data_IF_901582064615
#
_entry.id   IF_901582064615
#
_cell.length_a   1.000
_cell.length_b   1.000
_cell.length_c   1.000
_cell.angle_alpha   90.00
_cell.angle_beta   90.00
_cell.angle_gamma   90.00
#
_symmetry.space_group_name_H-M   'P 1'
#
loop_
_entity.id
_entity.type
_entity.pdbx_description
1 polymer ?
#
# COMPACT_ATOMS: atom_id res chain seq x y z
N UNK A 1 7.72 -8.83 -27.73
CA UNK A 1 7.65 -7.54 -28.61
C UNK A 1 9.09 -7.36 -28.41
N UNK A 2 9.48 -6.40 -29.16
CA UNK A 2 11.04 -5.98 -29.13
C UNK A 2 10.66 -4.48 -29.71
N UNK A 3 11.23 -3.85 -29.05
CA UNK A 3 11.47 -2.07 -29.52
C UNK A 3 12.31 -1.63 -29.25
N UNK A 4 13.34 -0.30 -29.92
CA UNK A 4 14.00 0.49 -29.83
C UNK A 4 14.58 1.39 -28.70
N UNK A 5 15.43 2.14 -28.91
CA UNK A 5 16.07 2.86 -27.35
C UNK A 5 15.00 4.16 -28.02
N UNK A 6 15.10 4.63 -29.24
CA UNK A 6 14.66 5.69 -29.71
C UNK A 6 12.93 5.56 -29.40
N UNK A 7 12.51 4.56 -29.94
CA UNK A 7 10.77 4.14 -29.19
C UNK A 7 10.48 4.60 -27.85
N UNK A 8 11.49 3.98 -27.16
CA UNK A 8 11.35 4.04 -25.69
C UNK A 8 11.24 5.29 -25.51
N UNK A 9 12.38 6.09 -25.48
CA UNK A 9 12.52 7.26 -25.33
C UNK A 9 11.90 8.37 -25.67
N UNK A 10 10.75 7.74 -26.91
CA UNK A 10 9.59 8.96 -27.51
C UNK A 10 8.28 8.29 -26.55
N UNK A 11 8.49 7.45 -25.89
CA UNK A 11 7.20 7.19 -25.31
C UNK A 11 7.42 7.89 -23.33
N UNK A 12 8.26 8.07 -22.83
CA UNK A 12 9.31 8.13 -21.63
C UNK A 12 9.31 9.71 -21.61
N UNK A 13 9.31 10.34 -22.74
CA UNK A 13 9.83 11.53 -23.05
C UNK A 13 11.34 12.17 -22.72
N UNK A 14 12.13 10.94 -22.65
CA UNK A 14 13.63 11.08 -22.98
C UNK A 14 14.63 11.16 -23.75
N UNK A 15 15.62 11.25 -23.66
CA UNK A 15 16.74 11.80 -24.98
C UNK A 15 17.59 10.60 -24.61
N UNK A 16 17.85 9.93 -26.02
CA UNK A 16 18.72 9.09 -26.31
C UNK A 16 20.23 9.74 -25.94
N UNK A 17 21.33 8.92 -25.58
CA UNK A 17 22.52 9.08 -25.56
C UNK A 17 23.26 7.76 -25.69
N UNK A 18 23.99 8.22 -27.15
CA UNK A 18 24.29 6.34 -27.59
C UNK A 18 23.68 6.02 -28.39
N UNK A 19 23.70 4.46 -28.95
CA UNK A 19 22.70 3.75 -29.86
C UNK A 19 21.07 4.19 -29.87
N UNK A 20 20.76 4.43 -30.74
CA UNK A 20 19.38 4.98 -31.14
C UNK A 20 18.31 3.60 -31.53
N UNK A 21 19.20 2.33 -32.41
CA UNK A 21 19.06 1.43 -32.81
C UNK A 21 19.02 0.38 -31.88
N UNK A 22 19.57 0.35 -30.54
CA UNK A 22 19.52 -0.67 -29.26
C UNK A 22 18.54 -1.41 -29.23
N UNK A 23 17.98 -2.62 -29.25
CA UNK A 23 16.80 -3.37 -29.09
C UNK A 23 16.90 -3.85 -27.76
N UNK A 24 15.41 -3.86 -27.32
CA UNK A 24 14.82 -4.15 -25.97
C UNK A 24 13.79 -5.08 -26.04
N UNK A 25 13.60 -6.50 -25.46
CA UNK A 25 13.03 -7.10 -25.28
C UNK A 25 12.31 -7.51 -23.57
N UNK A 26 13.19 -7.70 -22.52
CA UNK A 26 13.01 -7.72 -21.46
C UNK A 26 13.41 -6.45 -20.31
N UNK A 27 13.21 -6.55 -19.35
CA UNK A 27 13.28 -5.53 -18.47
C UNK A 27 14.26 -6.53 -17.28
N UNK A 28 15.56 -6.04 -16.30
CA UNK A 28 16.17 -5.92 -15.93
C UNK A 28 17.19 -5.51 -14.88
N UNK A 29 17.26 -5.44 -13.29
CA UNK A 29 18.05 -4.85 -12.55
C UNK A 29 19.08 -4.51 -13.10
N UNK A 30 19.64 -3.47 -13.11
CA UNK A 30 20.70 -2.79 -13.40
C UNK A 30 22.18 -4.26 -12.67
N UNK A 31 22.02 -4.31 -11.88
CA UNK A 31 23.28 -5.52 -11.36
C UNK A 31 23.11 -6.89 -11.89
N UNK A 32 22.21 -7.27 -12.86
CA UNK A 32 21.77 -8.37 -13.41
C UNK A 32 21.61 -8.28 -14.38
N UNK A 33 21.78 -6.73 -15.33
CA UNK A 33 21.65 -6.64 -16.65
C UNK A 33 22.13 -7.42 -17.91
N UNK A 34 21.40 -7.75 -18.90
CA UNK A 34 22.03 -8.58 -20.25
C UNK A 34 21.10 -8.04 -21.38
N UNK A 35 22.07 -8.48 -22.27
CA UNK A 35 21.59 -8.40 -23.88
C UNK A 35 20.13 -7.78 -24.34
N UNK A 36 19.77 -7.20 -24.52
CA UNK A 36 18.13 -7.15 -24.96
C UNK A 36 17.33 -6.74 -23.38
N UNK A 37 18.21 -6.09 -22.56
CA UNK A 37 17.54 -5.35 -20.98
C UNK A 37 17.67 -4.26 -21.40
N UNK A 38 16.11 -3.65 -20.50
CA UNK A 38 16.11 -2.54 -20.38
C UNK A 38 16.62 -2.07 -18.69
N UNK A 39 17.15 -1.53 -18.00
CA UNK A 39 17.59 -0.87 -16.64
C UNK A 39 16.89 0.44 -16.67
N UNK A 40 17.19 0.16 -15.35
CA UNK A 40 17.28 2.12 -14.70
C UNK A 40 18.02 1.94 -13.69
N UNK A 41 18.59 3.63 -13.07
CA UNK A 41 19.38 3.86 -12.11
C UNK A 41 18.71 5.59 -12.02
N UNK A 42 18.29 5.21 -10.74
CA UNK A 42 17.45 6.36 -9.78
C UNK A 42 17.99 6.55 -8.44
N UNK A 43 18.78 5.61 -7.75
CA UNK A 43 19.46 5.44 -6.52
C UNK A 43 21.08 5.63 -6.66
N UNK A 44 21.25 6.84 -6.06
CA UNK A 44 23.15 7.08 -6.01
C UNK A 44 23.67 6.23 -5.75
N UNK A 45 23.52 5.00 -4.59
CA UNK A 45 23.90 4.01 -4.31
C UNK A 45 24.36 2.76 -5.11
N UNK A 46 23.50 2.53 -6.29
CA UNK A 46 23.40 1.48 -7.32
C UNK A 46 24.27 2.21 -8.33
N UNK A 47 24.88 4.00 -8.54
CA UNK A 47 25.51 4.27 -9.39
C UNK A 47 26.82 3.98 -10.39
N UNK A 48 27.73 2.91 -9.48
CA UNK A 48 28.96 1.80 -9.75
C UNK A 48 28.37 0.84 -10.57
N UNK A 49 27.04 0.45 -10.74
CA UNK A 49 26.52 -0.96 -11.67
C UNK A 49 26.40 -0.48 -12.93
N UNK A 50 26.18 0.88 -13.10
CA UNK A 50 25.99 1.27 -14.69
C UNK A 50 27.45 1.34 -15.69
N UNK A 51 28.59 1.12 -15.10
CA UNK A 51 30.15 0.64 -15.56
C UNK A 51 30.11 -0.63 -16.21
N UNK A 52 29.49 -1.67 -14.83
CA UNK A 52 29.76 -3.08 -15.37
C UNK A 52 28.29 -3.77 -16.04
N UNK A 53 27.37 -3.06 -16.26
CA UNK A 53 25.94 -3.70 -16.26
C UNK A 53 25.94 -4.13 -18.07
N UNK A 54 25.34 -5.27 -18.41
CA UNK A 54 25.14 -5.65 -19.79
C UNK A 54 23.78 -5.70 -20.40
N UNK A 55 23.14 -4.67 -19.49
CA UNK A 55 21.92 -4.35 -20.07
C UNK A 55 22.29 -3.27 -21.45
N UNK A 56 21.35 -3.48 -22.10
CA UNK A 56 21.53 -2.79 -23.55
C UNK A 56 20.92 -1.36 -23.18
N UNK A 57 20.00 -0.93 -22.37
CA UNK A 57 19.72 0.64 -22.44
C UNK A 57 19.79 0.48 -20.75
N UNK A 58 19.82 1.80 -20.03
CA UNK A 58 19.92 2.07 -19.21
C UNK A 58 19.05 3.25 -19.03
N UNK A 59 18.00 3.57 -18.33
CA UNK A 59 16.80 5.05 -18.21
C UNK A 59 18.12 5.70 -17.24
N UNK A 60 18.42 6.77 -17.03
CA UNK A 60 19.21 7.79 -15.67
C UNK A 60 18.17 9.09 -15.55
N UNK A 61 18.88 9.71 -14.66
CA UNK A 61 18.14 10.80 -14.47
C UNK A 61 18.93 12.07 -15.55
N UNK A 62 18.71 13.39 -15.88
CA UNK A 62 19.64 14.44 -16.37
C UNK A 62 20.77 14.59 -15.61
N UNK A 63 20.64 14.52 -14.24
CA UNK A 63 21.71 15.43 -13.46
C UNK A 63 22.58 14.17 -13.41
N UNK A 64 22.72 12.86 -13.72
CA UNK A 64 23.44 12.09 -13.23
C UNK A 64 24.62 12.24 -13.85
N UNK A 65 26.20 12.29 -14.02
CA UNK A 65 27.30 13.07 -13.85
C UNK A 65 28.17 11.04 -14.06
N UNK A 66 28.68 10.91 -14.87
CA UNK A 66 29.28 9.51 -15.61
C UNK A 66 30.44 9.96 -15.03
N UNK A 67 31.61 8.98 -14.37
CA UNK A 67 33.14 9.14 -14.08
C UNK A 67 33.74 9.42 -15.62
N UNK A 68 33.78 7.77 -16.30
CA UNK A 68 34.03 7.51 -17.54
C UNK A 68 33.13 7.42 -18.28
N UNK A 69 33.20 6.75 -19.27
CA UNK A 69 32.11 5.97 -20.51
C UNK A 69 31.36 4.61 -20.29
N UNK A 70 30.22 4.56 -20.22
CA UNK A 70 29.53 3.17 -20.25
C UNK A 70 28.94 2.35 -21.96
N UNK A 71 29.04 1.07 -21.82
CA UNK A 71 28.89 0.64 -22.72
C UNK A 71 27.18 0.77 -23.63
N UNK A 72 26.39 0.50 -22.16
CA UNK A 72 24.69 0.87 -22.60
C UNK A 72 24.94 1.96 -22.96
N UNK A 73 23.54 1.51 -23.71
CA UNK A 73 22.71 3.21 -24.74
C UNK A 73 22.01 3.62 -23.41
N UNK A 74 22.45 5.14 -22.87
CA UNK A 74 21.35 5.89 -22.07
C UNK A 74 20.12 6.65 -22.16
N UNK A 75 19.26 6.68 -21.76
CA UNK A 75 17.74 7.52 -21.93
C UNK A 75 17.66 8.09 -20.55
N UNK A 76 18.21 9.98 -21.10
CA UNK A 76 17.85 10.70 -20.11
C UNK A 76 16.86 11.41 -19.70
N UNK A 77 16.13 10.98 -18.70
CA UNK A 77 14.35 11.62 -18.32
C UNK A 77 14.78 12.75 -17.09
N UNK A 78 14.10 13.24 -16.74
CA UNK A 78 14.18 13.92 -15.62
C UNK A 78 13.67 13.26 -14.24
N UNK A 79 12.86 11.98 -13.86
CA UNK A 79 12.66 11.21 -13.17
C UNK A 79 12.74 9.80 -13.66
N UNK A 80 13.83 8.85 -13.22
CA UNK A 80 13.95 7.73 -14.25
C UNK A 80 13.17 6.62 -13.52
N UNK A 81 12.40 6.64 -11.83
CA UNK A 81 11.91 6.28 -11.11
C UNK A 81 10.37 5.82 -11.91
N UNK A 82 10.19 7.37 -12.16
CA UNK A 82 8.56 7.64 -13.20
C UNK A 82 8.68 6.71 -13.73
N UNK A 83 9.87 7.01 -15.08
CA UNK A 83 9.73 6.61 -16.31
C UNK A 83 9.37 5.18 -16.65
N UNK A 84 10.22 4.13 -15.52
CA UNK A 84 10.04 2.77 -15.40
C UNK A 84 9.09 2.32 -15.07
N UNK A 85 8.32 3.23 -14.16
CA UNK A 85 7.39 2.83 -13.96
C UNK A 85 6.16 2.84 -14.28
N UNK A 86 5.93 3.95 -15.39
CA UNK A 86 5.06 3.96 -17.10
C UNK A 86 5.50 2.99 -17.67
N UNK A 87 7.08 2.41 -17.91
CA UNK A 87 6.89 1.44 -19.14
C UNK A 87 6.45 -0.08 -18.67
N UNK A 88 6.20 0.00 -17.21
CA UNK A 88 6.18 -1.38 -16.51
C UNK A 88 4.66 -1.22 -16.88
N UNK A 89 4.01 -0.03 -16.39
CA UNK A 89 2.46 0.22 -16.45
C UNK A 89 2.03 -0.37 -18.41
N UNK A 90 2.57 -0.27 -19.02
CA UNK A 90 2.56 0.12 -20.11
C UNK A 90 2.93 -1.83 -20.83
N UNK A 91 3.44 -2.15 -20.28
CA UNK A 91 3.94 -3.46 -20.66
C UNK A 91 2.78 -4.67 -19.88
N UNK A 92 2.18 -4.03 -18.63
CA UNK A 92 1.31 -5.00 -17.91
C UNK A 92 -0.07 -4.68 -18.63
N UNK A 93 -0.48 -3.59 -19.05
CA UNK A 93 -1.85 -3.53 -19.95
C UNK A 93 -1.20 -3.84 -21.18
N UNK A 94 -0.16 -4.11 -21.58
CA UNK A 94 -0.16 -5.21 -23.45
C UNK A 94 -0.26 -6.28 -22.91
N UNK A 95 -0.43 -6.82 -22.04
CA UNK A 95 -0.81 -8.21 -21.64
C UNK A 95 -2.48 -8.64 -21.80
N UNK A 96 -2.31 -9.74 -22.84
CA UNK A 96 -3.90 -10.65 -23.24
C UNK A 96 -4.86 -10.59 -22.03
N UNK A 97 -5.72 -9.76 -21.85
CA UNK A 97 -6.96 -10.03 -20.69
C UNK A 97 -7.76 -11.58 -21.12
N UNK A 98 -8.09 -12.14 -19.88
CA UNK A 98 -8.78 -13.04 -20.40
C UNK A 98 -10.52 -12.92 -20.01
N UNK A 99 -10.96 -13.40 -20.71
CA UNK A 99 -12.41 -12.96 -20.91
C UNK A 99 -13.26 -14.10 -20.72
N UNK A 100 -14.46 -14.32 -20.37
CA UNK A 100 -15.62 -15.06 -20.99
C UNK A 100 -15.62 -15.77 -19.29
N UNK A 101 -16.74 -16.75 -18.82
CA UNK A 101 -17.15 -17.59 -17.82
C UNK A 101 -16.53 -18.43 -17.27
N UNK A 102 -15.92 -19.14 -16.51
CA UNK A 102 -15.28 -20.81 -16.05
C UNK A 102 -16.63 -21.74 -16.12
N UNK A 103 -16.56 -22.69 -17.33
CA UNK A 103 -17.43 -23.51 -17.01
C UNK A 103 -17.80 -24.18 -15.30
N UNK A 104 -16.69 -24.18 -14.23
CA UNK A 104 -17.13 -24.41 -13.09
C UNK A 104 -17.00 -23.15 -12.08
N UNK A 105 -17.55 -22.22 -12.28
CA UNK A 105 -17.52 -21.00 -12.19
C UNK A 105 -19.42 -20.65 -11.41
N UNK A 106 -19.98 -20.48 -10.23
CA UNK A 106 -20.68 -19.99 -10.26
C UNK A 106 -21.39 -18.44 -10.77
N UNK A 107 -22.58 -18.39 -11.29
CA UNK A 107 -23.10 -16.84 -11.78
C UNK A 107 -24.77 -17.02 -11.40
N UNK A 108 -24.88 -16.20 -10.45
CA UNK A 108 -26.50 -16.61 -10.10
C UNK A 108 -27.27 -15.68 -11.70
N UNK A 109 -28.40 -16.02 -11.44
CA UNK A 109 -29.11 -16.14 -13.41
C UNK A 109 -29.69 -14.77 -12.59
N UNK A 110 -29.71 -14.10 -11.46
CA UNK A 110 -30.10 -12.71 -11.45
C UNK A 110 -28.90 -11.67 -11.27
N UNK A 111 -27.74 -12.02 -11.21
CA UNK A 111 -26.84 -11.27 -11.22
C UNK A 111 -26.55 -11.03 -12.87
N UNK A 112 -25.87 -9.34 -12.69
CA UNK A 112 -25.17 -8.40 -14.21
C UNK A 112 -23.88 -8.57 -13.95
N UNK A 113 -23.98 -9.20 -15.35
CA UNK A 113 -22.21 -8.88 -15.73
C UNK A 113 -21.94 -7.65 -16.79
N UNK A 114 -21.22 -6.81 -16.93
CA UNK A 114 -20.60 -6.08 -17.97
C UNK A 114 -20.02 -7.04 -18.41
N UNK A 115 -19.50 -6.24 -20.08
CA UNK A 115 -18.87 -6.67 -21.08
C UNK A 115 -17.20 -6.94 -20.84
N UNK A 116 -16.66 -7.64 -21.62
CA UNK A 116 -15.16 -8.31 -21.43
C UNK A 116 -14.80 -8.91 -19.94
N UNK A 117 -15.39 -9.16 -19.28
CA UNK A 117 -15.28 -9.71 -18.17
C UNK A 117 -14.59 -11.13 -18.36
N UNK A 118 -13.95 -11.43 -17.16
CA UNK A 118 -13.75 -12.82 -16.81
C UNK A 118 -13.77 -13.41 -15.70
N UNK A 119 -14.54 -14.79 -15.53
CA UNK A 119 -14.93 -15.27 -14.09
C UNK A 119 -14.16 -16.55 -13.93
N UNK A 120 -13.46 -16.55 -13.54
CA UNK A 120 -12.19 -17.88 -12.97
C UNK A 120 -13.07 -19.35 -12.40
N UNK A 121 -12.31 -20.30 -12.66
CA UNK A 121 -12.88 -21.90 -12.05
C UNK A 121 -13.28 -21.26 -10.74
N UNK A 122 -14.46 -21.92 -10.30
CA UNK A 122 -14.90 -21.72 -8.96
C UNK A 122 -14.79 -20.57 -7.75
N UNK A 123 -15.14 -19.31 -8.92
CA UNK A 123 -15.62 -18.23 -8.25
C UNK A 123 -17.58 -18.30 -8.25
N UNK A 124 -17.39 -17.31 -7.27
CA UNK A 124 -19.19 -17.32 -6.87
C UNK A 124 -19.49 -16.21 -7.29
N UNK A 125 -20.70 -15.82 -7.73
CA UNK A 125 -21.24 -14.40 -7.69
C UNK A 125 -22.63 -14.34 -6.97
N UNK A 126 -23.03 -14.08 -6.47
CA UNK A 126 -24.40 -14.09 -5.64
C UNK A 126 -25.43 -13.09 -6.13
N UNK A 127 -26.68 -13.26 -5.41
CA UNK A 127 -27.96 -12.85 -6.25
C UNK A 127 -27.87 -11.32 -6.21
N UNK A 128 -28.31 -10.87 -7.47
CA UNK A 128 -28.90 -9.61 -7.71
C UNK A 128 -27.34 -8.87 -7.57
N UNK A 129 -26.12 -9.06 -7.70
CA UNK A 129 -24.80 -8.70 -8.09
C UNK A 129 -24.63 -8.23 -9.23
N UNK A 130 -24.08 -6.78 -9.11
CA UNK A 130 -24.09 -6.12 -10.28
C UNK A 130 -22.38 -5.64 -10.67
N UNK A 131 -21.91 -5.92 -11.63
CA UNK A 131 -20.35 -6.08 -12.20
C UNK A 131 -20.37 -5.62 -13.51
N UNK A 132 -19.42 -4.31 -13.28
CA UNK A 132 -19.09 -3.46 -14.81
C UNK A 132 -18.48 -4.05 -15.58
N UNK A 133 -18.09 -3.15 -16.14
CA UNK A 133 -16.97 -4.15 -17.56
C UNK A 133 -15.76 -4.24 -17.44
N UNK A 134 -14.94 -5.41 -17.98
CA UNK A 134 -13.53 -5.53 -18.15
C UNK A 134 -13.61 -5.99 -16.61
N UNK A 135 -13.94 -6.43 -15.66
CA UNK A 135 -13.42 -7.00 -14.75
C UNK A 135 -13.11 -8.18 -14.45
N UNK A 136 -11.71 -8.49 -14.07
CA UNK A 136 -11.14 -9.77 -14.10
C UNK A 136 -11.29 -10.68 -12.75
N UNK A 137 -12.36 -11.31 -12.73
CA UNK A 137 -12.62 -12.41 -10.75
C UNK A 137 -11.86 -13.41 -11.18
N UNK A 138 -10.48 -14.14 -10.39
CA UNK A 138 -9.94 -14.67 -10.10
C UNK A 138 -10.52 -16.04 -9.59
N UNK A 139 -10.12 -16.91 -9.80
CA UNK A 139 -10.67 -18.73 -9.42
C UNK A 139 -11.07 -18.99 -7.77
N UNK A 140 -11.72 -18.95 -7.59
CA UNK A 140 -12.01 -18.99 -5.56
C UNK A 140 -12.62 -17.75 -5.15
N UNK A 141 -12.57 -16.72 -5.95
CA UNK A 141 -13.11 -15.72 -5.59
C UNK A 141 -14.87 -15.48 -5.27
N UNK A 142 -15.19 -14.56 -4.48
CA UNK A 142 -16.54 -14.58 -3.70
C UNK A 142 -17.21 -13.27 -3.40
N UNK A 143 -17.92 -13.22 -4.80
CA UNK A 143 -18.95 -11.74 -5.00
C UNK A 143 -19.87 -12.25 -3.99
N UNK A 144 -20.71 -11.45 -2.54
CA UNK A 144 -21.73 -11.75 -2.23
C UNK A 144 -22.97 -11.24 -3.03
N UNK A 145 -24.30 -11.61 -2.62
CA UNK A 145 -25.28 -11.09 -3.18
C UNK A 145 -25.33 -9.50 -3.26
N UNK A 146 -26.46 -8.61 -3.88
CA UNK A 146 -25.96 -7.22 -4.21
C UNK A 146 -25.28 -6.50 -3.89
N UNK A 147 -24.05 -7.38 -3.94
CA UNK A 147 -22.63 -6.44 -4.25
C UNK A 147 -22.45 -5.17 -5.70
N UNK A 148 -22.24 -3.98 -5.27
CA UNK A 148 -22.59 -3.64 -6.63
C UNK A 148 -21.01 -3.14 -6.62
N UNK A 149 -20.18 -3.47 -8.08
CA UNK A 149 -18.54 -3.34 -8.49
C UNK A 149 -18.44 -2.17 -9.78
N UNK A 150 -17.61 -1.12 -9.83
CA UNK A 150 -17.85 -0.35 -10.77
C UNK A 150 -16.97 -1.23 -12.18
N UNK A 151 -16.30 -0.27 -12.99
CA UNK A 151 -15.37 -1.05 -14.18
C UNK A 151 -14.11 -1.26 -13.80
N UNK A 152 -13.44 -2.06 -15.09
CA UNK A 152 -11.80 -2.54 -14.83
C UNK A 152 -11.54 -3.32 -13.63
N UNK A 153 -12.43 -3.76 -12.49
CA UNK A 153 -11.52 -4.31 -11.35
C UNK A 153 -11.28 -5.27 -11.18
N UNK A 154 -10.00 -5.61 -10.64
CA UNK A 154 -9.47 -6.60 -10.20
C UNK A 154 -9.73 -7.49 -9.20
N UNK A 155 -9.93 -9.02 -8.78
CA UNK A 155 -10.16 -9.74 -7.83
C UNK A 155 -10.00 -10.67 -8.22
N UNK A 156 -8.19 -10.81 -7.40
CA UNK A 156 -7.31 -11.89 -6.90
C UNK A 156 -8.31 -13.22 -6.09
N UNK A 157 -7.61 -14.41 -6.43
CA UNK A 157 -8.15 -15.76 -6.18
C UNK A 157 -8.18 -15.30 -4.36
N UNK A 158 -9.49 -16.47 -3.86
CA UNK A 158 -9.48 -16.36 -2.61
C UNK A 158 -9.94 -15.27 -1.80
N UNK A 159 -10.46 -13.98 -2.32
CA UNK A 159 -11.21 -12.92 -2.47
C UNK A 159 -12.36 -13.06 -1.87
N UNK A 160 -12.85 -12.52 -0.89
CA UNK A 160 -14.88 -12.52 -0.41
C UNK A 160 -15.08 -11.08 0.03
N UNK A 161 -15.81 -11.40 -0.92
CA UNK A 161 -16.26 -9.10 -0.47
C UNK A 161 -17.81 -9.94 -0.03
N UNK A 162 -18.31 -9.51 1.39
CA UNK A 162 -19.42 -9.84 1.49
C UNK A 162 -20.95 -9.05 1.21
N UNK A 163 -21.76 -9.65 0.99
CA UNK A 163 -23.03 -8.74 0.62
C UNK A 163 -23.54 -7.29 0.88
N UNK A 164 -24.18 -6.95 0.14
CA UNK A 164 -24.41 -5.13 0.03
C UNK A 164 -23.04 -4.25 0.00
N UNK A 165 -22.02 -5.08 -0.09
CA UNK A 165 -20.83 -4.08 -0.61
C UNK A 165 -20.41 -3.49 -1.75
N UNK A 166 -20.25 -2.25 -1.82
CA UNK A 166 -20.24 -1.32 -3.13
C UNK A 166 -18.63 -0.61 -2.92
N UNK A 167 -17.93 -1.04 -4.66
CA UNK A 167 -16.73 -0.70 -5.22
C UNK A 167 -16.93 0.02 -6.29
N UNK A 168 -15.90 1.10 -6.16
CA UNK A 168 -16.25 1.51 -7.67
C UNK A 168 -15.06 1.38 -8.48
N UNK A 169 -14.45 2.39 -9.19
CA UNK A 169 -13.96 1.63 -10.78
C UNK A 169 -12.87 1.46 -10.38
N UNK A 170 -12.12 0.65 -11.24
CA UNK A 170 -10.25 0.34 -11.24
C UNK A 170 -9.94 -0.02 -9.96
N UNK A 171 -10.52 -0.84 -8.79
CA UNK A 171 -10.45 -1.22 -7.62
C UNK A 171 -9.50 -2.57 -8.03
N UNK A 172 -8.31 -2.86 -7.30
CA UNK A 172 -7.71 -3.93 -6.89
C UNK A 172 -7.78 -4.38 -5.74
N UNK A 173 -8.41 -5.81 -5.38
CA UNK A 173 -8.06 -6.63 -4.59
C UNK A 173 -7.48 -7.94 -4.62
N UNK A 174 -6.27 -7.53 -3.65
CA UNK A 174 -5.03 -9.05 -3.52
C UNK A 174 -5.87 -10.43 -2.62
N UNK A 175 -5.16 -11.32 -2.99
CA UNK A 175 -5.44 -12.45 -2.80
C UNK A 175 -5.85 -12.48 -1.53
N UNK A 176 -6.76 -13.41 -0.76
CA UNK A 176 -7.09 -13.56 0.58
C UNK A 176 -7.96 -12.35 1.45
N UNK A 177 -8.34 -11.18 0.51
CA UNK A 177 -8.38 -10.06 1.16
C UNK A 177 -10.09 -10.56 1.35
N UNK A 178 -10.38 -9.66 2.47
CA UNK A 178 -11.93 -9.75 3.06
C UNK A 178 -12.59 -8.39 3.04
N UNK A 179 -13.73 -7.98 2.38
CA UNK A 179 -14.59 -6.78 2.50
C UNK A 179 -16.05 -6.85 3.28
N UNK A 180 -16.24 -6.65 4.16
CA UNK A 180 -17.72 -6.39 4.80
C UNK A 180 -17.54 -7.92 5.92
N UNK A 181 -16.32 -8.44 6.04
CA UNK A 181 -16.94 -9.21 7.29
C UNK A 181 -17.36 -8.09 8.92
N UNK A 182 -18.03 -8.62 9.86
CA UNK A 182 -18.74 -8.12 10.75
C UNK A 182 -17.86 -7.24 11.38
N UNK A 183 -17.60 -6.05 11.66
CA UNK A 183 -16.99 -5.74 13.11
C UNK A 183 -16.99 -6.46 13.84
N UNK A 184 -15.82 -5.98 15.19
CA UNK A 184 -15.65 -6.60 16.37
C UNK A 184 -16.72 -5.38 17.41
N UNK A 185 -17.78 -6.28 17.62
CA UNK A 185 -18.95 -5.65 17.99
C UNK A 185 -19.74 -6.24 19.18
N UNK A 186 -19.37 -6.16 20.11
CA UNK A 186 -20.08 -6.75 21.47
C UNK A 186 -20.40 -6.54 22.89
N UNK A 187 -21.92 -6.58 23.16
CA UNK A 187 -22.29 -5.72 24.83
C UNK A 187 -21.90 -6.84 25.48
N UNK A 188 -21.65 -6.05 26.63
CA UNK A 188 -20.82 -6.64 27.55
C UNK A 188 -22.36 -7.34 28.59
N UNK A 189 -22.41 -8.68 29.11
CA UNK A 189 -23.22 -8.88 30.41
C UNK A 189 -22.67 -9.30 31.42
N UNK A 190 -24.04 -9.61 32.54
CA UNK A 190 -23.59 -10.84 33.52
C UNK A 190 -22.98 -11.90 33.30
N UNK A 191 -23.59 -12.59 32.43
CA UNK A 191 -22.92 -14.17 31.71
C UNK A 191 -21.79 -14.02 30.86
N UNK A 192 -21.21 -12.86 29.75
CA UNK A 192 -20.25 -12.65 28.89
C UNK A 192 -20.72 -11.38 27.92
N UNK A 193 -20.94 -11.78 26.45
CA UNK A 193 -20.81 -11.08 25.44
C UNK A 193 -21.95 -11.18 24.23
N UNK A 194 -22.73 -10.02 24.63
CA UNK A 194 -23.92 -10.48 23.54
C UNK A 194 -23.15 -9.44 22.07
N UNK A 195 -23.12 -10.40 20.90
CA UNK A 195 -22.99 -9.94 20.09
C UNK A 195 -24.13 -8.94 19.56
N UNK A 196 -23.65 -7.72 18.88
CA UNK A 196 -24.20 -6.67 18.14
C UNK A 196 -24.06 -7.38 16.82
N UNK A 197 -24.92 -7.45 16.17
CA UNK A 197 -25.25 -8.05 14.53
C UNK A 197 -25.05 -6.31 13.95
N UNK A 198 -23.86 -6.23 12.84
CA UNK A 198 -23.43 -5.72 12.01
C UNK A 198 -24.20 -5.67 10.70
N UNK A 199 -24.85 -4.41 10.41
CA UNK A 199 -26.42 -4.36 9.52
C UNK A 199 -25.74 -3.28 8.19
N UNK A 200 -24.78 -2.40 8.23
CA UNK A 200 -23.90 -1.77 7.60
C UNK A 200 -23.26 -2.91 6.64
N UNK A 201 -22.34 -1.90 5.75
CA UNK A 201 -22.02 -2.28 4.62
C UNK A 201 -19.81 -1.62 4.12
N UNK A 202 -19.65 -2.24 3.66
CA UNK A 202 -18.29 -1.34 2.99
C UNK A 202 -18.38 -0.39 1.74
N UNK A 203 -18.13 0.81 1.78
CA UNK A 203 -18.01 1.35 0.56
C UNK A 203 -16.35 1.68 0.03
N UNK A 204 -16.16 1.16 -0.95
CA UNK A 204 -14.66 1.56 -1.64
C UNK A 204 -14.31 2.34 -2.71
N UNK A 205 -14.10 3.22 -2.73
CA UNK A 205 -13.72 4.24 -4.16
C UNK A 205 -13.40 3.72 -5.36
N UNK A 206 -12.79 4.64 -6.24
CA UNK A 206 -12.29 4.44 -7.65
C UNK A 206 -10.63 4.51 -6.95
N UNK A 207 -9.97 3.41 -7.78
CA UNK A 207 -8.62 3.41 -7.95
C UNK A 207 -8.25 2.94 -6.76
N UNK A 208 -8.52 2.32 -5.81
CA UNK A 208 -8.68 2.05 -4.79
C UNK A 208 -7.53 0.47 -4.63
N UNK A 209 -6.32 0.19 -4.07
CA UNK A 209 -5.70 -1.03 -4.00
C UNK A 209 -5.91 -1.76 -2.63
N UNK A 210 -6.29 -2.65 -2.57
CA UNK A 210 -6.35 -3.42 -1.33
C UNK A 210 -5.46 -4.92 -1.16
N UNK A 211 -4.50 -4.46 -0.29
CA UNK A 211 -3.31 -6.23 -0.41
C UNK A 211 -4.13 -7.47 0.34
N UNK A 212 -2.74 -8.10 -0.12
CA UNK A 212 -3.68 -9.68 0.70
C UNK A 212 -3.59 -9.68 2.05
N UNK A 213 -4.53 -10.74 1.98
CA UNK A 213 -5.05 -10.78 3.57
C UNK A 213 -5.62 -9.74 4.48
N UNK A 214 -5.67 -8.65 3.78
CA UNK A 214 -6.47 -7.31 4.28
C UNK A 214 -7.53 -7.12 4.87
N UNK A 215 -8.43 -7.48 6.00
CA UNK A 215 -9.55 -7.52 6.20
C UNK A 215 -10.08 -5.60 6.81
N UNK A 216 -11.69 -5.69 5.72
CA UNK A 216 -12.16 -3.85 5.84
C UNK A 216 -13.57 -4.73 6.61
N UNK A 217 -13.99 -4.00 7.74
CA UNK A 217 -14.75 -4.73 8.34
C UNK A 217 -15.93 -3.60 7.63
N UNK A 218 -17.29 -3.97 7.82
CA UNK A 218 -18.82 -3.60 7.85
C UNK A 218 -19.56 -2.77 9.08
N UNK A 219 -19.56 -1.35 8.46
CA UNK A 219 -20.10 -0.71 9.98
C UNK A 219 -21.22 -1.47 10.33
N UNK A 220 -21.16 -1.02 11.82
CA UNK A 220 -22.43 -1.62 12.82
C UNK A 220 -23.94 -0.76 11.87
N UNK A 221 -23.68 0.53 11.33
CA UNK A 221 -24.91 0.78 10.56
C UNK A 221 -24.27 1.75 9.45
N UNK A 222 -24.44 1.98 8.54
CA UNK A 222 -24.12 2.86 7.67
C UNK A 222 -23.31 2.26 6.74
N UNK A 223 -21.44 2.61 6.20
CA UNK A 223 -20.81 2.51 5.68
C UNK A 223 -19.27 2.15 6.19
N UNK A 224 -18.48 1.98 6.50
CA UNK A 224 -17.32 1.94 6.21
C UNK A 224 -16.42 2.29 5.06
N UNK A 225 -15.91 3.22 5.09
CA UNK A 225 -15.81 4.02 3.80
C UNK A 225 -13.87 3.87 3.62
N UNK A 226 -13.73 3.45 2.05
CA UNK A 226 -11.82 3.43 1.80
C UNK A 226 -12.66 4.67 0.39
N UNK A 227 -11.79 6.04 0.66
CA UNK A 227 -11.98 7.07 -0.57
C UNK A 227 -11.10 6.66 -2.00
N UNK A 228 -11.23 7.65 -2.68
CA UNK A 228 -10.46 7.42 -3.97
C UNK A 228 -9.15 7.66 -3.98
N UNK A 229 -8.00 6.46 -4.33
CA UNK A 229 -6.51 6.36 -4.56
C UNK A 229 -6.09 5.14 -3.20
N UNK A 230 -6.37 5.40 -2.25
CA UNK A 230 -5.85 4.49 -1.27
C UNK A 230 -5.08 3.31 -1.56
N UNK A 231 -3.97 3.08 -0.85
CA UNK A 231 -3.42 1.85 -0.91
C UNK A 231 -3.29 1.22 0.84
N UNK A 232 -3.53 0.40 0.40
CA UNK A 232 -3.71 -0.66 2.14
C UNK A 232 -2.72 -1.95 1.19
N UNK A 233 -1.39 -1.84 2.08
CA UNK A 233 -0.33 -2.61 1.83
C UNK A 233 -0.86 -4.66 2.30
N UNK A 234 -0.41 -5.48 2.37
CA UNK A 234 -0.80 -6.88 3.07
C UNK A 234 -1.12 -6.78 4.39
N UNK A 235 -1.91 -7.61 5.10
CA UNK A 235 -2.56 -7.88 6.46
C UNK A 235 -2.99 -6.39 7.32
N UNK A 236 -3.68 -5.60 6.25
CA UNK A 236 -3.76 -4.63 7.11
C UNK A 236 -5.67 -4.85 7.92
N UNK A 237 -5.99 -4.47 8.90
CA UNK A 237 -6.95 -4.49 9.33
C UNK A 237 -7.95 -3.12 9.75
N UNK A 238 -8.52 -2.52 8.98
CA UNK A 238 -9.54 -1.77 8.80
C UNK A 238 -11.00 -1.93 9.55
N UNK A 239 -11.16 -1.17 10.97
CA UNK A 239 -12.41 -1.89 11.85
C UNK A 239 -13.58 -1.33 11.10
N UNK A 240 -14.82 -1.64 11.94
CA UNK A 240 -15.82 -0.99 11.50
C UNK A 240 -16.16 0.79 11.80
N UNK A 241 -16.86 0.73 10.50
CA UNK A 241 -17.24 2.46 10.96
C UNK A 241 -15.81 3.47 10.63
N UNK A 242 -14.77 2.79 10.30
CA UNK A 242 -13.44 3.78 9.71
C UNK A 242 -13.88 4.61 8.63
N UNK A 243 -13.27 5.78 8.50
CA UNK A 243 -13.20 6.52 7.29
C UNK A 243 -11.64 6.52 6.76
N UNK A 244 -11.06 6.17 5.62
CA UNK A 244 -9.91 6.65 5.38
C UNK A 244 -9.67 7.62 3.80
N UNK A 245 -9.30 8.29 4.24
CA UNK A 245 -9.20 9.89 3.24
C UNK A 245 -8.70 9.37 1.82
N UNK A 246 -8.48 10.48 0.94
CA UNK A 246 -8.42 10.15 -0.02
C UNK A 246 -6.70 10.09 -0.14
N UNK A 247 -6.13 9.03 -0.94
CA UNK A 247 -4.70 9.22 -1.23
C UNK A 247 -3.78 8.95 -0.24
N UNK A 248 -4.13 7.98 0.68
CA UNK A 248 -3.54 7.58 2.00
C UNK A 248 -3.23 6.53 2.08
N UNK A 249 -1.88 5.96 1.80
CA UNK A 249 -0.93 4.51 2.23
C UNK A 249 -1.15 3.91 3.06
N UNK A 250 -0.94 3.00 3.47
CA UNK A 250 -0.55 2.43 4.41
C UNK A 250 0.11 0.90 3.87
N UNK A 251 1.38 0.91 4.83
CA UNK A 251 2.45 -0.30 5.09
C UNK A 251 1.43 -1.46 5.70
N UNK A 252 2.34 -2.56 5.67
CA UNK A 252 2.00 -3.31 6.12
C UNK A 252 2.06 -3.79 7.45
N UNK A 253 0.58 -4.65 8.27
CA UNK A 253 0.09 -4.97 9.45
C UNK A 253 -0.57 -3.73 10.07
N UNK A 254 -0.58 -2.57 9.65
CA UNK A 254 -1.27 -1.44 9.84
C UNK A 254 -2.93 -1.87 10.39
N UNK A 255 -2.98 -1.52 11.67
CA UNK A 255 -4.37 -1.54 12.39
C UNK A 255 -4.97 -0.38 12.88
N UNK A 256 -6.20 -0.17 12.54
CA UNK A 256 -7.06 0.93 12.79
C UNK A 256 -8.34 0.74 13.46
N UNK A 257 -8.43 0.85 14.50
CA UNK A 257 -9.62 0.54 15.29
C UNK A 257 -10.97 1.40 14.78
N UNK A 258 -11.95 0.83 15.51
CA UNK A 258 -13.12 1.32 15.11
C UNK A 258 -13.99 2.77 15.32
N UNK A 259 -14.53 3.57 14.15
CA UNK A 259 -15.30 4.39 14.16
C UNK A 259 -14.13 5.73 14.63
N UNK A 260 -12.56 5.60 13.64
CA UNK A 260 -11.40 6.30 13.52
C UNK A 260 -11.75 6.97 12.52
N UNK A 261 -11.59 8.09 12.15
CA UNK A 261 -11.29 8.82 10.86
C UNK A 261 -9.96 9.05 10.83
N UNK A 262 -9.49 8.78 9.32
CA UNK A 262 -7.97 9.26 8.79
C UNK A 262 -8.58 10.65 7.79
N UNK A 263 -7.44 11.10 7.67
CA UNK A 263 -7.73 12.32 6.77
C UNK A 263 -7.07 12.10 5.40
N UNK A 264 -6.80 12.34 4.39
CA UNK A 264 -6.43 12.30 2.77
C UNK A 264 -4.58 12.43 3.04
N UNK A 265 -4.00 11.94 1.91
CA UNK A 265 -2.78 11.71 1.87
C UNK A 265 -1.66 11.71 3.35
N UNK A 266 -2.41 10.52 4.35
CA UNK A 266 -1.33 10.23 5.21
C UNK A 266 -0.37 9.01 4.92
N UNK A 267 0.72 8.98 5.49
CA UNK A 267 1.20 8.16 4.91
C UNK A 267 1.99 7.15 6.49
N UNK A 268 1.50 6.17 6.98
CA UNK A 268 1.59 5.03 7.74
C UNK A 268 2.69 4.13 7.34
N UNK A 269 3.30 3.78 8.19
CA UNK A 269 4.35 3.05 8.01
C UNK A 269 4.41 1.57 8.80
N UNK A 270 4.76 0.74 8.56
CA UNK A 270 4.77 -0.62 8.98
C UNK A 270 4.03 -1.06 10.06
N UNK A 271 2.98 -1.99 10.69
CA UNK A 271 2.66 -1.72 11.92
C UNK A 271 2.27 -0.98 13.12
N UNK A 272 1.98 0.25 12.51
CA UNK A 272 1.10 1.84 13.01
C UNK A 272 -0.31 0.80 13.50
N UNK A 273 -0.65 1.63 14.89
CA UNK A 273 -1.80 1.26 15.28
C UNK A 273 -2.49 2.33 15.91
N UNK A 274 -3.79 2.89 15.11
CA UNK A 274 -4.65 3.66 15.88
C UNK A 274 -5.72 3.38 16.98
N UNK A 275 -5.80 4.18 17.98
CA UNK A 275 -6.94 3.67 19.18
C UNK A 275 -8.04 4.26 18.09
N UNK A 276 -9.56 3.45 18.71
CA UNK A 276 -10.52 3.69 18.07
C UNK A 276 -11.31 5.70 18.75
N UNK A 277 -12.20 5.98 17.87
CA UNK A 277 -12.95 7.38 17.96
C UNK A 277 -12.11 8.34 17.92
N UNK A 278 -10.90 8.08 17.38
CA UNK A 278 -10.04 9.32 16.69
C UNK A 278 -10.12 9.71 15.67
N UNK A 279 -9.61 11.29 15.27
CA UNK A 279 -9.94 11.45 14.07
C UNK A 279 -7.66 12.38 13.37
N UNK A 280 -7.69 11.51 12.61
CA UNK A 280 -6.41 12.13 11.91
C UNK A 280 -6.16 12.68 10.83
N UNK A 281 -6.02 14.28 11.00
CA UNK A 281 -6.05 15.41 9.74
C UNK A 281 -4.50 14.67 8.94
N UNK A 282 -4.86 15.39 7.92
CA UNK A 282 -4.36 14.94 6.28
C UNK A 282 -2.62 15.37 6.61
N UNK A 283 -2.31 14.73 5.13
CA UNK A 283 -1.31 14.74 5.62
C UNK A 283 0.02 14.37 6.40
N UNK A 284 -1.04 13.05 7.74
CA UNK A 284 -0.10 12.57 8.80
C UNK A 284 1.02 11.57 7.82
N UNK A 285 2.71 12.16 8.77
CA UNK A 285 3.50 10.85 8.66
C UNK A 285 3.38 10.10 9.66
N UNK A 286 3.08 8.95 10.05
CA UNK A 286 3.66 8.20 10.87
C UNK A 286 4.59 6.73 11.07
N UNK A 287 5.72 6.90 11.59
CA UNK A 287 6.84 6.21 11.17
C UNK A 287 6.78 4.81 12.11
N UNK A 288 6.85 4.01 11.33
CA UNK A 288 6.55 2.61 11.62
C UNK A 288 6.71 2.52 12.96
N UNK A 289 5.72 0.87 13.62
CA UNK A 289 5.61 0.75 14.87
C UNK A 289 4.97 2.01 15.68
N UNK A 290 4.49 3.14 15.13
CA UNK A 290 3.74 3.79 16.11
C UNK A 290 1.86 3.84 16.29
N UNK A 291 2.22 4.02 18.01
CA UNK A 291 1.12 3.63 18.45
C UNK A 291 0.14 5.28 18.88
N UNK A 292 -1.27 5.26 18.03
CA UNK A 292 -1.81 6.53 18.32
C UNK A 292 -2.88 6.56 19.05
N UNK A 293 -2.80 7.05 20.44
CA UNK A 293 -3.82 6.83 21.50
C UNK A 293 -4.72 8.29 21.55
N UNK A 294 -4.39 8.89 20.68
CA UNK A 294 -5.54 10.32 20.27
C UNK A 294 -5.30 11.03 19.03
N UNK A 295 -6.62 12.11 19.06
CA UNK A 295 -6.53 13.00 17.64
C UNK A 295 -5.03 13.54 17.12
N UNK A 296 -4.88 13.68 16.22
CA UNK A 296 -3.93 14.49 15.51
C UNK A 296 -4.10 15.30 14.30
N UNK A 297 -3.58 16.66 14.39
CA UNK A 297 -3.44 17.88 13.44
C UNK A 297 -3.57 17.69 12.11
N UNK A 298 -2.93 16.93 11.80
CA UNK A 298 -2.30 16.73 10.70
C UNK A 298 -1.09 17.73 9.80
N UNK A 299 -0.50 17.70 8.77
CA UNK A 299 1.08 17.83 8.87
C UNK A 299 2.03 17.79 9.53
N UNK A 300 1.74 16.63 10.19
CA UNK A 300 2.61 16.36 11.10
C UNK A 300 3.63 14.89 11.13
N UNK A 301 4.82 14.82 11.07
CA UNK A 301 5.93 13.73 10.91
C UNK A 301 6.23 13.44 12.12
N UNK A 302 5.33 12.05 12.97
CA UNK A 302 5.70 11.45 14.17
C UNK A 302 5.83 9.84 14.17
N UNK A 303 6.75 9.63 15.09
CA UNK A 303 6.93 7.94 15.94
C UNK A 303 6.98 7.75 17.13
N UNK A 304 6.64 6.76 17.21
CA UNK A 304 6.90 5.92 18.67
C UNK A 304 5.59 5.64 19.01
N UNK A 305 5.18 5.53 20.54
CA UNK A 305 4.34 4.69 21.38
C UNK A 305 4.68 5.64 22.93
N UNK A 306 3.81 6.69 23.42
CA UNK A 306 2.93 7.53 22.21
C UNK A 306 3.65 8.24 21.23
N UNK A 307 3.11 8.11 20.26
CA UNK A 307 3.74 9.57 18.73
C UNK A 307 4.30 10.88 19.44
N UNK A 308 5.43 11.02 18.71
CA UNK A 308 6.19 12.22 19.36
C UNK A 308 6.82 13.03 17.82
N UNK A 309 7.23 14.00 17.60
CA UNK A 309 7.88 14.31 16.35
C UNK A 309 9.36 14.32 16.31
N UNK A 310 9.94 13.71 14.84
CA UNK A 310 10.98 12.51 14.75
C UNK A 310 11.88 12.89 15.65
N UNK A 311 12.46 14.12 14.98
CA UNK A 311 13.60 14.86 15.37
C UNK A 311 13.79 14.53 16.90
N UNK A 312 12.58 14.96 18.01
CA UNK A 312 12.73 14.50 19.48
C UNK A 312 12.35 12.92 19.72
N UNK A 313 12.03 11.72 19.13
CA UNK A 313 12.14 10.58 19.40
C UNK A 313 13.49 10.16 19.19
N UNK A 314 13.74 10.50 17.60
CA UNK A 314 15.82 10.48 18.14
C UNK A 314 16.79 10.53 18.82
N UNK A 315 16.23 12.06 19.62
CA UNK A 315 16.90 12.24 20.79
C UNK A 315 16.76 11.58 21.98
N UNK A 316 15.39 11.14 22.26
CA UNK A 316 15.09 10.00 23.42
C UNK A 316 15.73 9.27 22.90
N UNK A 317 15.92 8.55 22.09
CA UNK A 317 16.20 7.35 21.79
C UNK A 317 18.02 7.00 21.98
N UNK A 318 18.55 8.01 21.90
CA UNK A 318 20.00 8.32 22.13
C UNK A 318 19.96 8.75 23.71
N UNK A 319 19.48 9.20 24.62
CA UNK A 319 19.34 9.36 25.63
C UNK A 319 19.12 8.18 26.05
N UNK A 320 17.86 7.07 25.85
CA UNK A 320 17.59 6.01 26.38
C UNK A 320 18.80 5.16 26.54
N UNK A 321 19.58 4.87 25.57
CA UNK A 321 20.31 3.78 25.56
C UNK A 321 21.71 4.56 26.60
N UNK A 322 21.63 5.27 26.79
CA UNK A 322 22.23 6.01 28.33
C UNK A 322 22.09 5.74 29.64
N UNK A 323 20.55 5.52 29.55
CA UNK A 323 20.00 5.49 30.95
C UNK A 323 20.83 4.58 32.22
N UNK A 324 21.11 3.61 31.82
CA UNK A 324 22.01 2.52 32.80
C UNK A 324 23.09 3.05 33.54
N UNK A 325 24.29 3.91 32.59
CA UNK A 325 25.32 5.00 32.70
C UNK A 325 25.03 6.18 33.60
N UNK A 326 23.49 6.99 33.00
CA UNK A 326 23.39 7.84 34.03
C UNK A 326 22.44 7.38 35.29
N UNK A 327 21.58 6.48 35.41
CA UNK A 327 21.06 5.80 36.78
C UNK A 327 22.28 5.31 37.68
N UNK A 328 23.96 4.94 37.17
CA UNK A 328 25.17 4.93 37.86
C UNK A 328 25.56 6.20 38.37
N UNK A 329 25.79 7.04 37.23
CA UNK A 329 26.46 8.16 37.16
C UNK A 329 25.38 9.23 38.96
N UNK A 330 24.06 8.91 38.66
CA UNK A 330 23.14 9.72 39.43
C UNK A 330 23.30 9.11 41.15
N UNK A 331 23.90 7.65 40.78
CA UNK A 331 23.55 7.21 42.77
C UNK A 331 25.08 7.32 42.74
N UNK A 332 25.99 7.55 42.15
CA UNK A 332 27.48 8.02 42.46
C UNK A 332 27.60 9.39 43.21
N UNK A 333 26.73 9.66 42.65
CA UNK A 333 26.70 11.65 42.83
C UNK A 333 25.86 11.74 44.30
N UNK A 334 24.83 11.12 44.35
CA UNK A 334 23.78 11.17 45.74
C UNK A 334 24.90 10.46 47.04
N UNK A 335 26.00 9.44 46.85
CA UNK A 335 26.91 9.34 47.59
C UNK A 335 27.67 10.13 48.16
N UNK A 336 28.51 10.38 47.30
CA UNK A 336 29.11 12.37 47.35
C UNK A 336 28.69 13.37 47.89
N UNK A 337 27.58 13.21 47.62
CA UNK A 337 26.37 14.39 48.46
C UNK A 337 26.48 13.81 49.62
N UNK A 338 26.18 12.79 50.15
CA UNK A 338 25.80 12.00 51.97
C UNK A 338 27.06 12.42 52.26
N UNK A 339 28.44 12.08 51.60
CA UNK A 339 29.49 12.46 51.91
C UNK A 339 29.72 13.75 52.61
N UNK A 340 29.79 14.64 51.67
CA UNK A 340 29.89 16.01 51.76
C UNK A 340 28.66 16.35 53.13
N UNK A 341 27.79 15.91 53.22
CA UNK A 341 26.76 16.29 54.59
C UNK A 341 27.11 15.70 55.74
N UNK A 342 28.03 14.68 56.18
CA UNK A 342 28.83 14.34 57.09
C UNK A 342 29.80 14.80 57.07
N UNK A 343 30.48 15.44 56.48
CA UNK A 343 31.99 15.92 56.81
C UNK A 343 31.80 17.29 57.52
N UNK A 344 30.41 17.82 57.24
CA UNK A 344 30.34 19.41 57.68
C UNK A 344 29.63 19.36 59.11
N UNK A 345 29.06 17.98 59.70
CA UNK A 345 29.02 17.68 61.31
C UNK A 345 29.91 17.84 62.04
#
# INVERSE_FOLDING_TARGET
>A
MEFTAEQIASVIGGRVEGNKDAKINTFAKIEEGVEGAISFLSNPKYTHYIYDTKSSVVIVNNDVELEHPVQATLIRVDNAYECIAKLLQIYEASKPKKTGVAPQAYVSPTAKLGKDCYVGPFACIGDNAVVGDNCQIYPHAVIGDNVKMGDNCLIYPNTTIYQGCKLGNNVTLHAGSVIGSDGFGFAPNAEGYDKIPQIGLVTIEDNVEIGANTCVDRSTMGSTVIRKGVKLDNLVQIAHNVEIGENTVMSAQVGIAGSTKVGSWCMFGGQVGLAGHITIGDRTLLGAQSGVPGNLKGNEELIGTPPMPLRQYFKSQAIFRRLPDMYKDLNDLKKEMESFKNNDK
#
